data_IF_458826303852
#
_entry.id   IF_458826303852
#
_cell.length_a   1.000
_cell.length_b   1.000
_cell.length_c   1.000
_cell.angle_alpha   90.00
_cell.angle_beta   90.00
_cell.angle_gamma   90.00
#
_symmetry.space_group_name_H-M   'P 1'
#
loop_
_entity.id
_entity.type
_entity.pdbx_description
1 polymer ?
#
# COMPACT_ATOMS: atom_id res chain seq x y z
N UNK A 1 23.84 15.57 4.15
CA UNK A 1 24.31 15.23 5.28
C UNK A 1 24.08 14.12 6.18
N UNK A 2 25.03 14.09 7.54
CA UNK A 2 25.14 12.42 7.90
C UNK A 2 23.67 12.88 9.23
N UNK A 3 23.95 14.34 9.67
CA UNK A 3 22.41 15.12 10.43
C UNK A 3 21.43 14.88 9.95
N UNK A 4 21.39 15.08 8.69
CA UNK A 4 20.36 15.29 7.71
C UNK A 4 19.76 13.73 7.65
N UNK A 5 20.15 12.97 7.58
CA UNK A 5 20.18 11.48 7.33
C UNK A 5 19.27 10.86 8.68
N UNK A 6 20.37 11.00 9.72
CA UNK A 6 19.73 10.73 10.89
C UNK A 6 18.74 11.43 11.88
N UNK A 7 18.26 12.95 11.28
CA UNK A 7 17.12 13.76 11.54
C UNK A 7 15.84 12.95 10.63
N UNK A 8 16.15 12.47 9.19
CA UNK A 8 15.12 11.66 8.57
C UNK A 8 14.62 10.30 9.71
N UNK A 9 15.61 9.33 9.66
CA UNK A 9 15.82 8.56 10.42
C UNK A 9 14.81 8.44 11.02
N UNK A 10 14.65 9.49 12.56
CA UNK A 10 14.20 9.65 13.78
C UNK A 10 12.97 9.87 13.75
N UNK A 11 12.72 10.63 12.50
CA UNK A 11 11.02 10.80 11.75
C UNK A 11 10.18 9.72 11.48
N UNK A 12 11.07 8.88 10.60
CA UNK A 12 10.70 7.86 10.37
C UNK A 12 10.08 6.69 11.09
N UNK A 13 11.17 6.71 12.28
CA UNK A 13 11.12 5.61 13.11
C UNK A 13 9.86 6.50 13.98
N UNK A 14 9.64 7.67 14.04
CA UNK A 14 8.43 7.98 15.17
C UNK A 14 7.29 7.70 15.03
N UNK A 15 7.00 7.55 12.96
CA UNK A 15 5.98 7.56 12.62
C UNK A 15 5.69 6.13 12.64
N UNK A 16 6.43 5.41 12.30
CA UNK A 16 6.67 3.51 12.62
C UNK A 16 6.77 3.37 10.86
N UNK A 17 7.14 4.08 10.41
CA UNK A 17 7.27 4.06 8.74
C UNK A 17 8.37 2.89 8.33
N UNK A 18 8.21 1.58 8.53
CA UNK A 18 9.26 0.64 8.16
C UNK A 18 9.14 0.23 6.42
N UNK A 19 10.79 0.13 6.55
CA UNK A 19 10.92 -0.16 4.68
C UNK A 19 11.45 1.06 4.27
N UNK A 20 11.11 2.57 4.80
CA UNK A 20 11.96 3.26 3.85
C UNK A 20 12.86 4.16 4.76
N UNK A 21 14.09 3.93 3.50
CA UNK A 21 15.77 4.66 3.94
C UNK A 21 15.74 5.77 3.39
N UNK A 22 15.26 6.20 2.18
CA UNK A 22 15.13 7.49 1.68
C UNK A 22 13.90 7.59 1.12
N UNK A 23 12.98 8.25 1.92
CA UNK A 23 11.49 8.38 1.64
C UNK A 23 11.16 9.36 0.13
N UNK A 24 10.53 9.08 -0.64
CA UNK A 24 10.04 10.05 -2.03
C UNK A 24 8.41 10.01 -1.31
N UNK A 25 7.58 11.47 -1.87
CA UNK A 25 6.42 11.16 -1.58
C UNK A 25 5.90 11.87 -3.42
N UNK A 26 5.03 10.74 -3.92
CA UNK A 26 4.74 11.60 -5.30
C UNK A 26 3.63 12.47 -5.60
N UNK A 27 4.08 13.68 -6.39
CA UNK A 27 3.34 14.71 -6.84
C UNK A 27 2.83 14.68 -7.69
N UNK A 28 1.55 14.72 -8.17
CA UNK A 28 0.98 14.94 -9.45
C UNK A 28 -0.38 15.31 -9.43
N UNK A 29 -0.63 16.46 -10.29
CA UNK A 29 -2.10 17.62 -10.52
C UNK A 29 -3.10 16.33 -10.60
N UNK A 30 -3.06 15.07 -11.29
CA UNK A 30 -3.87 14.29 -12.39
C UNK A 30 -3.54 12.83 -12.43
N UNK A 31 -4.38 11.69 -12.05
CA UNK A 31 -3.78 10.60 -12.69
C UNK A 31 -2.68 9.25 -12.04
N UNK A 32 -2.06 9.13 -12.61
CA UNK A 32 -0.71 8.24 -11.74
C UNK A 32 0.22 7.86 -12.50
N UNK A 33 1.24 7.74 -11.88
CA UNK A 33 2.58 7.94 -12.93
C UNK A 33 2.95 7.09 -13.04
N UNK A 34 3.76 6.22 -14.31
CA UNK A 34 4.02 4.82 -14.60
C UNK A 34 5.80 4.84 -13.86
N UNK A 35 5.78 3.77 -13.80
CA UNK A 35 6.91 3.07 -13.27
C UNK A 35 7.51 2.15 -14.22
N UNK A 36 8.82 2.41 -15.02
CA UNK A 36 9.55 1.63 -15.67
C UNK A 36 10.59 1.09 -15.73
N UNK A 37 10.82 -0.44 -16.20
CA UNK A 37 12.09 -0.76 -16.07
C UNK A 37 13.19 -0.63 -16.19
N UNK A 38 13.92 0.61 -16.95
CA UNK A 38 14.48 1.56 -16.87
C UNK A 38 14.31 3.00 -16.91
N UNK A 39 15.65 3.76 -17.06
CA UNK A 39 15.62 4.89 -17.15
C UNK A 39 15.48 5.94 -18.38
N UNK A 40 14.31 5.66 -18.57
CA UNK A 40 14.02 5.75 -20.56
C UNK A 40 12.20 5.39 -20.39
N UNK A 41 11.69 6.44 -21.12
CA UNK A 41 10.11 6.64 -21.24
C UNK A 41 10.39 5.40 -22.75
N UNK A 42 10.98 4.95 -22.62
CA UNK A 42 10.61 3.55 -24.14
C UNK A 42 10.75 1.91 -22.77
N UNK A 43 10.97 2.31 -21.67
CA UNK A 43 11.16 1.33 -20.68
C UNK A 43 9.57 0.66 -20.49
N UNK A 44 9.45 -0.62 -20.30
CA UNK A 44 8.61 -1.32 -19.95
C UNK A 44 7.93 -1.06 -18.42
N UNK A 45 6.72 -0.59 -18.89
CA UNK A 45 5.57 -0.30 -17.52
C UNK A 45 5.47 -1.74 -17.05
N UNK A 46 6.18 -1.40 -15.69
CA UNK A 46 6.09 -2.33 -14.27
C UNK A 46 5.03 -1.88 -13.39
N UNK A 47 4.57 -0.80 -13.38
CA UNK A 47 3.39 -0.79 -12.20
C UNK A 47 3.00 0.47 -12.33
N UNK A 48 1.95 1.31 -11.83
CA UNK A 48 1.97 2.79 -11.55
C UNK A 48 2.16 3.03 -10.00
N UNK A 49 2.16 4.84 -9.86
CA UNK A 49 1.87 5.39 -8.70
C UNK A 49 1.07 6.35 -8.33
N UNK A 50 0.10 6.60 -7.73
CA UNK A 50 -0.42 7.71 -7.95
C UNK A 50 -0.35 8.62 -7.04
N UNK A 51 -0.72 10.04 -6.79
CA UNK A 51 -0.21 11.05 -6.25
C UNK A 51 -0.49 10.88 -4.37
N UNK A 52 0.41 11.59 -3.86
CA UNK A 52 0.59 11.02 -2.40
C UNK A 52 0.92 10.07 -1.80
N UNK A 53 1.22 9.12 -2.40
CA UNK A 53 2.07 7.76 -2.24
C UNK A 53 3.27 8.02 -2.20
N UNK A 54 4.21 7.02 -1.00
CA UNK A 54 5.57 7.02 -0.82
C UNK A 54 6.08 6.06 -1.36
N UNK A 55 7.28 5.93 -2.00
CA UNK A 55 8.51 5.37 -2.21
C UNK A 55 9.90 5.49 -1.14
N UNK A 56 10.55 4.23 -1.67
CA UNK A 56 12.06 4.66 -0.92
C UNK A 56 12.67 4.58 -2.43
N UNK A 57 13.63 5.61 -2.14
CA UNK A 57 14.19 6.33 -3.38
C UNK A 57 16.03 5.57 -3.34
N UNK A 58 15.72 4.26 -4.31
CA UNK A 58 16.87 3.75 -4.08
C UNK A 58 18.22 3.93 -4.68
N UNK A 59 17.90 5.40 -6.08
CA UNK A 59 19.10 5.48 -6.41
C UNK A 59 18.72 6.61 -7.65
N UNK A 60 19.33 7.50 -8.15
CA UNK A 60 19.34 8.69 -9.12
C UNK A 60 19.97 8.31 -10.65
N UNK A 61 19.28 8.50 -11.74
CA UNK A 61 20.10 8.59 -12.89
C UNK A 61 19.48 9.03 -14.09
N UNK A 62 20.27 10.35 -14.19
CA UNK A 62 19.74 11.60 -15.24
C UNK A 62 18.43 12.13 -14.28
N UNK A 63 17.52 12.12 -15.46
CA UNK A 63 16.23 12.68 -15.02
C UNK A 63 15.33 11.61 -14.21
N UNK A 64 15.80 10.39 -13.80
CA UNK A 64 14.77 9.35 -13.42
C UNK A 64 15.59 9.27 -11.76
N UNK A 65 14.71 8.68 -11.43
CA UNK A 65 14.99 7.86 -9.96
C UNK A 65 14.29 6.38 -9.79
N UNK A 66 15.38 5.19 -9.52
CA UNK A 66 14.94 4.09 -9.01
C UNK A 66 14.54 4.57 -7.54
N UNK A 67 13.20 3.27 -7.80
CA UNK A 67 12.29 3.83 -6.40
C UNK A 67 11.66 2.29 -5.64
N UNK A 68 11.32 1.71 -5.41
CA UNK A 68 10.45 0.89 -4.55
C UNK A 68 9.53 1.52 -3.77
N UNK A 69 8.42 1.23 -4.10
CA UNK A 69 6.73 0.81 -3.67
C UNK A 69 6.26 0.00 -3.78
N UNK A 70 5.83 -0.51 -2.47
CA UNK A 70 4.96 -1.50 -2.14
C UNK A 70 5.65 -2.80 -3.05
N UNK A 71 5.23 -3.67 -3.78
CA UNK A 71 5.65 -4.75 -4.83
C UNK A 71 6.66 -4.04 -6.11
N UNK A 72 6.62 -3.35 -6.02
CA UNK A 72 7.15 -2.76 -7.52
C UNK A 72 8.32 -1.93 -7.29
N UNK A 73 9.19 -2.30 -8.02
CA UNK A 73 10.83 -1.72 -7.99
C UNK A 73 10.62 -1.62 -9.60
N UNK A 74 11.30 0.02 -9.97
CA UNK A 74 11.78 0.41 -11.31
C UNK A 74 12.00 1.93 -11.43
N UNK A 75 12.13 2.80 -12.30
CA UNK A 75 11.83 3.94 -12.00
C UNK A 75 11.51 5.07 -12.60
N UNK A 76 11.14 5.92 -12.16
CA UNK A 76 10.13 6.79 -12.01
C UNK A 76 11.11 8.62 -12.36
N UNK A 77 10.10 9.32 -13.34
CA UNK A 77 10.87 10.89 -13.35
C UNK A 77 10.73 11.72 -12.16
N UNK A 78 12.07 12.30 -11.67
CA UNK A 78 12.25 12.58 -10.43
C UNK A 78 11.56 13.79 -10.05
N UNK A 79 10.84 14.98 -11.25
CA UNK A 79 10.03 15.72 -11.12
C UNK A 79 8.79 15.57 -11.13
N UNK A 80 8.43 13.90 -10.39
CA UNK A 80 7.19 13.93 -10.06
C UNK A 80 6.57 13.01 -8.76
N UNK A 81 8.60 13.72 -7.89
CA UNK A 81 8.62 13.05 -6.38
C UNK A 81 9.43 13.86 -5.52
N UNK A 82 8.32 14.23 -4.46
CA UNK A 82 9.22 15.21 -3.22
C UNK A 82 10.51 13.90 -2.47
N UNK A 83 12.06 15.15 -2.38
CA UNK A 83 12.32 13.98 -0.94
C UNK A 83 12.79 14.62 0.11
N UNK A 84 13.93 14.29 1.06
CA UNK A 84 14.51 14.62 2.12
C UNK A 84 13.02 15.09 2.65
N UNK A 85 13.56 16.50 3.38
CA UNK A 85 12.57 17.12 4.51
C UNK A 85 11.50 17.39 3.69
N UNK A 86 11.29 17.97 2.51
CA UNK A 86 9.74 18.49 1.88
C UNK A 86 8.69 16.59 1.95
N UNK A 87 9.37 15.74 1.58
CA UNK A 87 9.20 14.33 1.52
C UNK A 87 8.58 13.78 3.24
N UNK A 88 9.17 14.58 3.91
CA UNK A 88 8.79 14.04 5.41
C UNK A 88 7.71 14.62 6.00
N UNK A 89 7.95 15.57 5.51
CA UNK A 89 7.06 16.68 6.07
C UNK A 89 5.35 17.07 5.31
N UNK A 90 5.21 16.33 4.34
CA UNK A 90 4.22 15.94 3.22
C UNK A 90 4.05 14.18 4.09
N UNK A 91 4.53 13.12 4.38
CA UNK A 91 4.30 12.35 4.95
C UNK A 91 2.99 12.21 6.22
N UNK A 92 3.75 13.04 6.88
CA UNK A 92 3.07 13.34 8.30
C UNK A 92 1.69 13.72 8.46
N UNK A 93 1.05 13.99 6.80
CA UNK A 93 -0.36 14.59 6.69
C UNK A 93 -1.05 13.57 6.30
N UNK A 94 0.11 12.64 5.53
CA UNK A 94 -0.64 11.75 4.36
C UNK A 94 -0.90 10.20 5.10
N UNK A 95 -0.32 10.14 6.57
CA UNK A 95 -0.30 8.60 7.13
C UNK A 95 -1.75 8.31 6.83
N UNK A 96 -2.17 7.13 6.97
CA UNK A 96 -3.05 6.16 7.34
C UNK A 96 -2.86 5.23 8.39
N UNK A 97 -3.80 4.86 9.33
CA UNK A 97 -3.38 3.58 10.14
C UNK A 97 -4.30 2.70 9.07
N UNK A 98 -3.49 1.78 8.99
CA UNK A 98 -3.80 0.47 8.71
C UNK A 98 -4.46 -0.72 9.75
N UNK A 99 -4.89 -1.76 9.53
CA UNK A 99 -4.62 -3.41 10.26
C UNK A 99 -4.59 -3.92 9.24
N UNK A 100 -3.32 -4.84 9.36
CA UNK A 100 -2.87 -5.70 8.49
C UNK A 100 -2.77 -7.28 9.44
N UNK A 101 -3.53 -8.19 8.65
CA UNK A 101 -4.22 -9.38 9.36
C UNK A 101 -2.58 -10.18 9.34
N UNK A 102 -2.67 -10.81 10.51
CA UNK A 102 -1.26 -11.47 10.47
C UNK A 102 -1.65 -13.17 11.01
N UNK A 103 -3.16 -13.56 10.40
CA UNK A 103 -3.23 -14.96 10.91
C UNK A 103 -4.42 -14.84 9.27
N UNK A 104 -4.69 -16.52 9.32
CA UNK A 104 -5.14 -16.93 8.45
C UNK A 104 -6.89 -16.92 9.17
N UNK A 105 -8.12 -17.11 8.09
CA UNK A 105 -9.08 -17.31 8.93
C UNK A 105 -9.98 -16.73 9.57
N UNK A 106 -9.73 -14.98 9.78
CA UNK A 106 -9.68 -14.13 10.90
C UNK A 106 -11.24 -13.48 10.49
N UNK A 107 -12.10 -13.71 11.00
CA UNK A 107 -13.71 -13.19 11.03
C UNK A 107 -13.60 -12.28 11.22
N UNK A 108 -14.11 -11.19 10.09
CA UNK A 108 -15.08 -9.60 10.56
C UNK A 108 -16.06 -9.72 10.99
N UNK A 109 -16.61 -9.37 11.78
CA UNK A 109 -17.67 -9.08 12.82
C UNK A 109 -18.48 -7.71 12.62
N UNK A 110 -19.84 -7.45 12.71
CA UNK A 110 -20.46 -6.32 13.09
C UNK A 110 -20.97 -5.61 14.12
N UNK A 111 -20.40 -5.93 15.22
CA UNK A 111 -19.60 -5.65 16.49
C UNK A 111 -18.27 -6.08 16.75
N UNK A 112 -17.48 -5.21 18.00
CA UNK A 112 -16.89 -5.70 18.29
C UNK A 112 -17.10 -6.67 19.71
N UNK A 113 -17.64 -8.20 19.43
CA UNK A 113 -17.97 -9.42 20.24
C UNK A 113 -17.58 -9.95 19.06
N UNK A 114 -17.14 -11.31 19.99
CA UNK A 114 -17.07 -12.86 19.27
C UNK A 114 -18.49 -13.41 19.15
N UNK A 115 -19.45 -12.88 20.13
CA UNK A 115 -20.92 -13.33 19.86
C UNK A 115 -21.38 -12.68 18.73
N UNK A 116 -21.05 -12.05 17.96
CA UNK A 116 -21.99 -11.21 16.83
C UNK A 116 -22.00 -11.70 15.49
N UNK A 117 -22.48 -10.71 14.45
CA UNK A 117 -22.68 -12.05 13.00
C UNK A 117 -21.19 -11.38 12.35
N UNK A 118 -20.80 -12.61 11.52
CA UNK A 118 -19.73 -12.77 10.77
C UNK A 118 -19.69 -12.03 9.36
N UNK A 119 -19.38 -10.81 8.98
CA UNK A 119 -19.52 -10.12 7.77
C UNK A 119 -19.07 -11.07 6.84
N UNK A 120 -17.11 -11.43 6.99
CA UNK A 120 -16.48 -12.25 6.21
C UNK A 120 -15.37 -12.40 6.60
N UNK A 121 -14.86 -13.06 6.21
CA UNK A 121 -13.29 -13.88 6.98
C UNK A 121 -12.71 -13.37 6.03
N UNK A 122 -11.21 -12.81 6.58
CA UNK A 122 -9.68 -12.44 5.63
C UNK A 122 -9.01 -13.17 6.10
N UNK A 123 -7.19 -13.41 5.34
CA UNK A 123 -6.57 -13.65 5.81
C UNK A 123 -5.18 -12.40 5.64
N UNK A 124 -4.16 -13.19 6.18
CA UNK A 124 -2.30 -12.68 6.21
C UNK A 124 -2.39 -11.72 5.31
N UNK A 125 -3.03 -11.70 4.02
CA UNK A 125 -2.36 -11.36 2.41
C UNK A 125 -3.06 -9.66 2.48
N UNK A 126 -4.25 -9.46 3.55
CA UNK A 126 -5.11 -8.46 3.27
C UNK A 126 -4.64 -7.54 4.89
N UNK A 127 -4.87 -6.24 4.11
CA UNK A 127 -5.01 -4.78 4.76
C UNK A 127 -6.20 -3.94 5.02
N UNK A 128 -6.71 -3.31 5.95
CA UNK A 128 -7.79 -2.43 5.98
C UNK A 128 -7.00 -1.07 6.31
N UNK A 129 -8.41 -0.14 6.33
CA UNK A 129 -8.09 1.19 6.67
C UNK A 129 -8.94 0.93 8.06
N UNK A 130 -7.93 1.56 9.35
CA UNK A 130 -8.60 1.63 10.70
C UNK A 130 -9.20 2.61 11.00
N UNK A 131 -10.61 2.04 11.47
CA UNK A 131 -11.77 3.75 11.39
C UNK A 131 -11.44 4.29 12.94
N UNK A 132 -11.47 3.17 13.89
CA UNK A 132 -11.40 3.47 15.42
C UNK A 132 -10.67 2.41 15.87
N UNK A 133 -9.84 2.15 16.66
CA UNK A 133 -8.83 1.18 17.47
C UNK A 133 -9.60 1.10 19.12
N UNK A 134 -10.04 0.10 19.35
CA UNK A 134 -10.50 -0.32 21.10
C UNK A 134 -9.53 -0.91 21.59
N UNK A 135 -10.10 -1.03 23.26
CA UNK A 135 -9.13 -2.30 23.62
C UNK A 135 -9.27 -3.39 23.18
N UNK A 136 -9.55 -4.35 22.56
CA UNK A 136 -9.48 -5.50 22.23
C UNK A 136 -10.14 -5.81 20.47
N UNK A 137 -10.11 -4.61 20.17
CA UNK A 137 -11.14 -4.38 18.75
C UNK A 137 -10.60 -4.00 17.94
N UNK A 138 -10.61 -3.40 16.77
CA UNK A 138 -10.29 -2.33 15.48
C UNK A 138 -11.15 -2.41 14.48
N UNK A 139 -11.80 -1.00 14.85
CA UNK A 139 -13.31 -1.22 13.62
C UNK A 139 -12.23 -0.77 12.33
N UNK A 140 -12.46 -1.32 11.10
CA UNK A 140 -12.21 -1.30 9.73
C UNK A 140 -13.34 -0.78 9.12
N UNK A 141 -12.50 -0.43 7.74
CA UNK A 141 -13.83 -0.29 6.55
C UNK A 141 -13.13 -1.42 5.53
N UNK A 142 -14.71 -1.92 5.82
CA UNK A 142 -14.65 -3.28 4.66
C UNK A 142 -15.43 -3.11 3.41
N UNK A 143 -14.90 -1.91 2.17
CA UNK A 143 -15.41 -2.13 0.93
C UNK A 143 -16.66 -0.91 1.11
N UNK A 144 -16.77 0.25 2.44
CA UNK A 144 -17.57 0.62 2.35
C UNK A 144 -19.04 0.66 3.65
N UNK A 145 -18.13 -0.65 4.21
CA UNK A 145 -19.09 -1.53 5.45
C UNK A 145 -18.31 -1.19 6.35
N UNK A 146 -18.67 -1.24 7.65
CA UNK A 146 -18.05 -1.37 9.03
C UNK A 146 -18.21 -2.10 9.46
N UNK A 147 -16.56 -2.71 9.74
CA UNK A 147 -16.40 -4.24 10.41
C UNK A 147 -16.02 -3.93 12.03
N UNK A 148 -15.71 -5.07 12.66
CA UNK A 148 -14.40 -5.50 13.10
C UNK A 148 -13.41 -6.53 13.94
N UNK A 149 -12.49 -6.44 13.69
CA UNK A 149 -11.43 -7.55 13.71
C UNK A 149 -10.55 -7.61 15.71
N UNK A 150 -10.54 -8.74 15.55
CA UNK A 150 -10.16 -8.93 17.45
C UNK A 150 -8.42 -8.50 16.63
N UNK A 151 -8.26 -7.72 17.81
CA UNK A 151 -6.92 -6.73 17.97
C UNK A 151 -5.51 -7.72 17.72
N UNK A 152 -5.31 -9.33 18.59
CA UNK A 152 -4.29 -9.76 18.67
C UNK A 152 -3.80 -10.48 17.56
N UNK A 153 -5.26 -10.74 16.39
CA UNK A 153 -4.57 -11.19 14.77
C UNK A 153 -4.43 -9.93 13.57
N UNK A 154 -3.90 -8.73 14.45
CA UNK A 154 -3.56 -7.84 13.35
C UNK A 154 -2.28 -7.08 14.01
N UNK A 155 -2.01 -6.50 12.95
CA UNK A 155 -0.89 -5.32 12.87
C UNK A 155 -1.02 -3.98 12.77
N UNK A 156 -1.55 -3.05 13.85
CA UNK A 156 -2.29 -1.86 13.35
C UNK A 156 -0.51 -0.72 13.43
N UNK A 157 -0.90 -0.47 12.22
CA UNK A 157 0.44 0.77 11.76
C UNK A 157 -0.05 1.99 10.90
N UNK A 158 0.83 2.72 10.75
CA UNK A 158 0.59 4.12 10.10
C UNK A 158 1.76 3.59 8.77
N UNK A 159 0.76 3.51 7.25
CA UNK A 159 1.04 3.16 6.17
C UNK A 159 1.16 4.79 5.77
N UNK A 160 1.59 4.71 4.63
CA UNK A 160 1.46 5.62 2.90
C UNK A 160 0.93 4.47 2.27
N UNK A 161 0.05 5.53 1.14
CA UNK A 161 -0.51 4.65 -0.08
C UNK A 161 0.99 4.12 -1.00
N UNK A 162 0.71 3.33 -1.22
CA UNK A 162 1.69 2.38 -2.61
C UNK A 162 1.32 2.25 -3.82
N UNK A 163 2.93 2.18 -4.61
CA UNK A 163 2.33 1.66 -5.95
C UNK A 163 1.51 0.74 -6.36
N UNK A 164 0.87 0.35 -7.14
CA UNK A 164 -0.02 -0.60 -7.76
C UNK A 164 0.64 -1.13 -9.00
N UNK A 165 0.68 -2.95 -9.15
CA UNK A 165 1.59 -3.49 -9.71
C UNK A 165 0.87 -3.98 -11.41
N UNK A 166 1.05 -4.09 -12.35
CA UNK A 166 -0.01 -4.08 -13.14
C UNK A 166 -0.99 -4.81 -13.04
N UNK A 167 -0.56 -5.80 -12.91
CA UNK A 167 -2.08 -6.94 -11.86
C UNK A 167 -3.24 -5.90 -10.79
N UNK A 168 -2.64 -5.49 -10.07
CA UNK A 168 -3.66 -4.34 -9.21
C UNK A 168 -4.12 -3.08 -10.07
N UNK A 169 -3.57 -2.78 -11.21
CA UNK A 169 -4.08 -1.83 -11.76
C UNK A 169 -4.90 -2.57 -12.81
N UNK A 170 -5.19 -3.47 -12.99
CA UNK A 170 -6.03 -4.40 -14.23
C UNK A 170 -7.29 -5.04 -13.15
N UNK A 171 -6.50 -5.38 -12.09
CA UNK A 171 -7.85 -6.01 -11.35
C UNK A 171 -8.09 -5.53 -10.02
N UNK A 172 -7.48 -4.50 -9.48
CA UNK A 172 -7.79 -3.96 -8.09
C UNK A 172 -6.69 -4.07 -7.02
N UNK A 173 -6.67 -3.74 -6.02
CA UNK A 173 -5.60 -3.60 -5.37
C UNK A 173 -5.72 -4.66 -4.19
N UNK A 174 -4.77 -5.65 -3.86
CA UNK A 174 -4.96 -6.38 -3.27
C UNK A 174 -4.99 -7.51 -3.54
N UNK A 175 -5.00 -7.71 -4.79
CA UNK A 175 -5.43 -8.82 -6.22
C UNK A 175 -3.60 -9.58 -5.99
N UNK A 176 -3.53 -10.58 -5.39
CA UNK A 176 -2.32 -11.31 -5.89
C UNK A 176 -2.33 -11.87 -7.18
N UNK A 177 -1.45 -12.45 -8.19
CA UNK A 177 -1.13 -12.61 -9.42
C UNK A 177 -1.54 -14.48 -9.12
N UNK A 178 -1.69 -15.48 -8.45
CA UNK A 178 -2.18 -16.21 -7.76
C UNK A 178 -3.76 -16.43 -8.13
N UNK A 179 -4.79 -15.28 -7.10
CA UNK A 179 -5.83 -15.13 -6.66
C UNK A 179 -6.19 -14.71 -8.41
N UNK A 180 -5.52 -13.74 -9.30
CA UNK A 180 -6.03 -12.84 -10.69
C UNK A 180 -5.78 -14.51 -11.65
N UNK A 181 -4.97 -15.33 -11.62
CA UNK A 181 -5.43 -16.78 -12.53
C UNK A 181 -6.49 -17.79 -12.12
N UNK A 182 -6.38 -17.50 -10.73
CA UNK A 182 -7.59 -18.50 -10.41
C UNK A 182 -9.05 -17.80 -11.23
N UNK A 183 -9.02 -16.69 -11.17
CA UNK A 183 -10.29 -15.82 -11.09
C UNK A 183 -10.65 -15.81 -12.79
N UNK A 184 -9.39 -15.66 -13.64
CA UNK A 184 -9.37 -15.36 -14.87
C UNK A 184 -9.94 -17.15 -15.57
N UNK A 185 -9.29 -18.41 -15.00
CA UNK A 185 -9.94 -19.48 -15.06
C UNK A 185 -11.68 -19.45 -15.06
N UNK A 186 -11.84 -19.56 -13.22
CA UNK A 186 -13.06 -19.51 -13.13
C UNK A 186 -14.35 -18.75 -14.21
N UNK A 187 -13.55 -17.72 -14.68
CA UNK A 187 -14.48 -16.64 -15.58
C UNK A 187 -14.68 -17.12 -16.90
N UNK A 188 -13.33 -18.26 -17.35
CA UNK A 188 -13.83 -18.93 -18.96
C UNK A 188 -14.78 -20.13 -18.69
N UNK A 189 -14.59 -20.48 -17.50
CA UNK A 189 -15.29 -21.93 -17.41
C UNK A 189 -17.12 -21.11 -17.28
N UNK A 190 -17.04 -20.37 -16.83
CA UNK A 190 -18.27 -19.03 -16.85
C UNK A 190 -19.26 -18.83 -17.88
N UNK A 191 -18.27 -18.58 -18.71
CA UNK A 191 -18.37 -17.53 -19.59
C UNK A 191 -18.86 -18.62 -21.05
N UNK A 192 -18.14 -20.02 -20.95
CA UNK A 192 -18.31 -21.09 -21.73
C UNK A 192 -19.86 -22.32 -21.37
N UNK A 193 -21.01 -21.49 -21.24
CA UNK A 193 -21.97 -22.66 -21.94
C UNK A 193 -21.96 -23.77 -22.95
N UNK A 194 -22.16 -24.75 -22.08
CA UNK A 194 -22.00 -26.29 -22.78
C UNK A 194 -22.26 -26.01 -24.08
#
# INVERSE_FOLDING_TARGET
TDVENAMNQTVLDAFHLDGYSNLGIVTVSEGKVNIRDSASTEGKIVGKIGNNAGCDVLGEEGEWLQIKSGKVEGYIKAEYVLTGSEALEKAGSLLKTVADVNTEGLKVRTQPSTDSEVLDIVGSDQSFDVLEELDEWVKIDLDGEEGYLFKDYVNVGAKLDEALTISEVMYGAGVSDVRMALSNFAKQYIGNPY
#
